data_IF_771332510454
#
_entry.id   IF_771332510454
#
_cell.length_a   1.000
_cell.length_b   1.000
_cell.length_c   1.000
_cell.angle_alpha   90.00
_cell.angle_beta   90.00
_cell.angle_gamma   90.00
#
_symmetry.space_group_name_H-M   'P 1'
#
loop_
_entity.id
_entity.type
_entity.pdbx_description
1 polymer ?
#
# COMPACT_ATOMS: atom_id res chain seq x y z
N UNK A 1 17.52 -0.10 1.36
CA UNK A 1 17.02 0.99 2.12
C UNK A 1 15.67 0.77 1.78
N UNK A 2 14.59 0.64 2.77
CA UNK A 2 13.35 0.55 2.44
C UNK A 2 12.54 1.76 1.84
N UNK A 3 12.25 1.89 0.46
CA UNK A 3 11.65 3.17 -0.08
C UNK A 3 10.74 3.65 0.49
N UNK A 4 9.47 2.43 1.07
CA UNK A 4 8.59 2.89 1.58
C UNK A 4 8.83 3.40 3.05
N UNK A 5 7.33 4.01 3.94
CA UNK A 5 7.26 3.89 4.50
C UNK A 5 5.56 3.08 5.53
N UNK A 6 5.67 2.40 5.89
CA UNK A 6 4.81 1.68 6.57
C UNK A 6 3.44 3.03 8.08
N UNK A 7 2.55 3.44 7.47
CA UNK A 7 1.58 3.80 8.71
C UNK A 7 0.29 3.73 9.03
N UNK A 8 0.22 3.47 10.54
CA UNK A 8 -1.12 3.16 10.50
C UNK A 8 -2.19 4.32 10.43
N UNK A 9 -3.15 3.72 9.73
CA UNK A 9 -4.54 4.72 10.00
C UNK A 9 -5.57 4.59 10.81
N UNK A 10 -6.00 3.45 10.67
CA UNK A 10 -7.16 3.26 11.92
C UNK A 10 -6.43 1.11 12.37
N UNK A 11 -7.38 0.10 13.32
CA UNK A 11 -7.40 -0.68 13.42
C UNK A 11 -7.35 -1.83 12.10
N UNK A 12 -7.81 -1.17 11.00
CA UNK A 12 -7.99 -2.10 9.86
C UNK A 12 -7.18 -1.61 8.74
N UNK A 13 -7.14 -0.43 9.06
CA UNK A 13 -6.62 0.16 7.78
C UNK A 13 -4.96 0.77 8.02
N UNK A 14 -4.10 0.77 7.33
CA UNK A 14 -2.93 1.07 6.67
C UNK A 14 -2.41 2.20 5.54
N UNK A 15 -1.45 3.06 5.62
CA UNK A 15 -1.27 3.76 4.54
C UNK A 15 0.58 3.19 4.33
N UNK A 16 0.47 3.17 2.88
CA UNK A 16 1.79 2.80 2.25
C UNK A 16 2.12 4.21 1.67
N UNK A 17 3.28 4.63 2.43
CA UNK A 17 3.93 6.51 2.16
C UNK A 17 5.55 5.76 0.74
N UNK A 18 5.26 6.09 0.02
CA UNK A 18 6.69 6.28 -1.40
C UNK A 18 6.70 7.74 -1.68
N UNK A 19 8.33 7.73 -1.96
CA UNK A 19 8.53 9.13 -1.56
C UNK A 19 9.36 8.99 -2.97
N UNK A 20 9.05 9.83 -4.01
CA UNK A 20 9.47 9.94 -5.43
C UNK A 20 10.40 9.78 -5.45
N UNK A 21 11.19 10.66 -5.13
CA UNK A 21 12.55 11.28 -4.90
C UNK A 21 13.64 9.78 -4.62
N UNK A 22 12.82 9.03 -3.86
CA UNK A 22 13.78 7.38 -3.39
C UNK A 22 13.55 7.01 -4.47
N UNK A 23 12.65 6.65 -5.53
CA UNK A 23 12.12 5.97 -6.44
C UNK A 23 13.22 6.01 -7.74
N UNK A 24 13.96 4.99 -8.26
CA UNK A 24 14.44 5.24 -9.40
C UNK A 24 13.37 4.78 -10.78
N UNK A 25 13.88 5.39 -11.90
CA UNK A 25 13.11 5.25 -13.04
C UNK A 25 11.80 4.03 -12.60
N UNK A 26 13.09 2.96 -12.94
CA UNK A 26 12.65 1.43 -12.86
C UNK A 26 11.41 1.23 -11.70
N UNK A 27 12.09 1.31 -10.97
CA UNK A 27 10.88 1.17 -9.23
C UNK A 27 9.44 2.51 -9.67
N UNK A 28 9.81 3.53 -10.47
CA UNK A 28 8.74 4.60 -10.53
C UNK A 28 7.59 3.51 -11.69
N UNK A 29 8.66 2.64 -12.74
CA UNK A 29 7.65 2.54 -14.16
C UNK A 29 6.96 0.90 -13.53
N UNK A 30 7.61 0.11 -12.44
CA UNK A 30 6.96 -0.66 -11.87
C UNK A 30 5.69 -0.73 -11.06
N UNK A 31 5.44 0.48 -10.27
CA UNK A 31 4.23 0.72 -9.40
C UNK A 31 3.44 1.43 -10.24
N UNK A 32 3.73 2.65 -11.21
CA UNK A 32 2.92 3.67 -11.88
C UNK A 32 2.53 2.65 -13.25
N UNK A 33 3.82 1.92 -14.01
CA UNK A 33 3.36 1.92 -15.51
C UNK A 33 4.38 3.14 -16.49
N UNK A 34 4.66 4.04 -15.74
CA UNK A 34 5.53 5.04 -16.37
C UNK A 34 6.20 5.87 -15.31
N UNK A 35 6.95 7.26 -15.26
CA UNK A 35 7.81 7.79 -14.61
C UNK A 35 6.88 8.60 -14.02
N UNK A 36 7.60 9.17 -12.62
CA UNK A 36 6.80 10.48 -11.73
C UNK A 36 6.24 11.55 -12.91
N UNK A 37 7.58 12.30 -14.03
CA UNK A 37 7.05 13.03 -14.62
C UNK A 37 6.33 12.91 -15.42
N UNK A 38 5.69 11.60 -16.01
CA UNK A 38 4.77 11.83 -16.68
C UNK A 38 3.99 11.42 -16.25
N UNK A 39 3.64 11.51 -15.10
CA UNK A 39 1.90 11.57 -14.25
C UNK A 39 1.34 12.87 -14.02
N UNK A 40 0.28 13.08 -15.06
CA UNK A 40 -0.38 14.33 -14.68
C UNK A 40 -1.63 14.66 -14.02
N UNK A 41 -1.87 15.68 -13.67
CA UNK A 41 -3.04 15.80 -12.25
C UNK A 41 -4.31 15.54 -12.15
N UNK A 42 -4.52 15.16 -13.61
CA UNK A 42 -6.19 14.36 -13.77
C UNK A 42 -5.97 12.36 -13.74
N UNK A 43 -4.71 11.82 -13.42
CA UNK A 43 -4.59 10.50 -14.14
C UNK A 43 -4.94 10.00 -12.78
N UNK A 44 -5.85 8.17 -12.99
CA UNK A 44 -6.10 8.30 -11.85
C UNK A 44 -4.78 6.80 -11.65
N UNK A 45 -4.22 6.71 -11.36
CA UNK A 45 -3.38 5.64 -10.98
C UNK A 45 -3.50 4.76 -9.63
N UNK A 46 -3.55 3.78 -10.13
CA UNK A 46 -4.04 2.53 -8.99
C UNK A 46 -2.73 1.54 -8.93
N UNK A 47 -2.54 1.23 -8.03
CA UNK A 47 -2.30 0.20 -7.39
C UNK A 47 -3.11 -1.60 -7.11
N UNK A 48 -2.22 -2.38 -8.26
CA UNK A 48 -3.28 -3.51 -8.20
C UNK A 48 -2.14 -4.46 -7.74
N UNK A 49 -3.28 -5.40 -6.85
CA UNK A 49 -3.29 -6.20 -5.74
C UNK A 49 -3.53 -7.78 -6.68
N UNK A 50 -2.90 -8.20 -7.17
CA UNK A 50 -3.43 -9.53 -8.34
C UNK A 50 -4.09 -10.58 -7.40
N UNK A 51 -3.41 -10.62 -6.44
CA UNK A 51 -3.80 -11.93 -5.27
C UNK A 51 -4.42 -11.07 -3.67
N UNK A 52 -5.02 -12.02 -2.74
CA UNK A 52 -4.79 -11.56 -1.79
C UNK A 52 -3.64 -11.69 -1.05
N UNK A 53 -3.21 -11.03 -0.04
CA UNK A 53 -1.88 -10.70 0.60
C UNK A 53 -2.36 -10.88 2.29
N UNK A 54 -1.43 -11.83 2.72
CA UNK A 54 -1.95 -12.11 4.13
C UNK A 54 -0.25 -11.19 4.74
N UNK A 55 -0.73 -10.58 5.69
CA UNK A 55 0.46 -9.61 6.42
C UNK A 55 0.55 -10.87 7.48
N UNK A 56 1.98 -10.64 7.65
CA UNK A 56 2.65 -11.55 8.67
C UNK A 56 2.38 -10.78 10.35
N UNK A 57 1.71 -11.44 11.11
CA UNK A 57 1.40 -11.21 12.32
C UNK A 57 2.57 -10.15 13.43
N UNK A 58 3.91 -10.34 13.30
CA UNK A 58 4.72 -9.71 13.66
C UNK A 58 4.49 -8.11 12.86
N UNK A 59 4.36 -8.23 12.17
CA UNK A 59 4.64 -6.62 10.87
C UNK A 59 3.09 -5.76 12.16
N UNK A 60 2.25 -6.85 11.59
CA UNK A 60 0.77 -6.20 12.25
C UNK A 60 1.10 -5.38 13.86
N UNK A 61 1.29 -6.27 14.61
CA UNK A 61 1.92 -6.19 16.11
C UNK A 61 2.63 -5.03 16.00
N UNK A 62 3.76 -5.01 15.32
CA UNK A 62 4.78 -3.73 14.70
C UNK A 62 4.13 -2.49 15.01
N UNK A 63 3.32 -2.38 14.22
CA UNK A 63 2.20 -1.07 13.86
C UNK A 63 1.01 -1.29 14.58
N UNK A 64 0.71 -1.56 15.43
CA UNK A 64 -0.47 -1.68 16.34
C UNK A 64 -1.69 -2.11 15.49
N UNK A 65 -1.43 -2.86 14.29
CA UNK A 65 -2.59 -3.38 13.83
C UNK A 65 -3.71 -4.15 14.61
N UNK A 66 -4.96 -4.50 14.49
CA UNK A 66 -5.75 -5.58 15.41
C UNK A 66 -5.52 -7.05 14.09
N UNK A 67 -4.44 -7.91 14.79
CA UNK A 67 -3.75 -9.60 13.91
C UNK A 67 -5.19 -10.37 13.42
N UNK A 68 -6.65 -9.31 13.57
CA UNK A 68 -7.76 -10.50 13.03
C UNK A 68 -7.65 -10.27 11.70
N UNK A 69 -7.07 -8.52 11.59
CA UNK A 69 -7.03 -7.75 10.11
C UNK A 69 -5.81 -8.35 9.10
N UNK A 70 -5.55 -9.40 8.97
CA UNK A 70 -4.15 -9.40 7.96
C UNK A 70 -4.44 -9.88 6.82
N UNK A 71 -5.72 -9.48 6.25
CA UNK A 71 -5.77 -9.97 4.54
C UNK A 71 -5.54 -8.55 3.58
N UNK A 72 -4.72 -8.19 3.13
CA UNK A 72 -5.20 -7.37 2.05
C UNK A 72 -6.12 -7.94 0.76
N UNK A 73 -7.00 -7.12 0.17
CA UNK A 73 -8.10 -8.15 -0.69
C UNK A 73 -7.27 -8.11 -2.06
N UNK A 74 -7.20 -9.13 -2.72
CA UNK A 74 -7.15 -8.49 -4.36
C UNK A 74 -7.61 -7.68 -4.80
N UNK A 75 -7.30 -6.35 -5.82
CA UNK A 75 -8.21 -5.36 -5.56
C UNK A 75 -7.29 -4.41 -6.27
N UNK A 76 -8.05 -2.88 -6.90
CA UNK A 76 -7.06 -1.97 -7.35
C UNK A 76 -7.31 -0.92 -5.81
N UNK A 77 -6.04 0.03 -5.76
CA UNK A 77 -6.38 0.87 -4.67
C UNK A 77 -5.93 2.04 -5.17
N UNK A 78 -6.61 3.37 -5.31
CA UNK A 78 -6.17 4.43 -5.67
C UNK A 78 -4.57 5.16 -5.18
N UNK A 79 -4.09 5.12 -5.74
CA UNK A 79 -2.94 6.31 -5.54
C UNK A 79 -3.03 7.71 -5.58
N UNK A 80 -2.75 8.00 -4.14
CA UNK A 80 -2.70 9.88 -4.14
C UNK A 80 -1.47 10.73 -3.98
N UNK A 81 -1.37 11.14 -4.92
CA UNK A 81 -0.02 11.97 -4.66
C UNK A 81 -0.41 13.57 -4.58
N UNK A 82 0.87 13.69 -3.41
CA UNK A 82 0.95 15.18 -2.71
C UNK A 82 2.00 15.68 -2.95
N UNK A 83 2.72 16.09 -3.85
CA UNK A 83 4.03 16.68 -3.92
C UNK A 83 4.99 15.43 -4.19
N UNK A 84 5.58 15.55 -3.68
CA UNK A 84 6.72 14.67 -3.81
C UNK A 84 6.13 13.27 -3.24
N UNK A 85 5.50 13.41 -2.06
CA UNK A 85 5.02 11.81 -1.06
C UNK A 85 3.25 10.88 -2.26
N UNK A 86 3.67 9.99 -2.58
CA UNK A 86 2.44 9.15 -2.83
C UNK A 86 2.09 8.32 -1.48
N UNK A 87 0.78 8.31 -1.61
CA UNK A 87 0.33 7.29 -0.35
C UNK A 87 -0.48 6.79 -0.98
N UNK A 88 -0.80 5.10 -0.24
CA UNK A 88 -1.69 4.24 -0.96
C UNK A 88 -2.45 3.59 0.10
N UNK A 89 -3.77 3.78 0.53
CA UNK A 89 -4.29 3.43 2.02
C UNK A 89 -5.29 1.87 1.32
N UNK A 90 -4.78 0.50 2.28
CA UNK A 90 -4.90 -0.55 2.40
C UNK A 90 -5.64 -0.77 3.14
N UNK A 91 -6.89 -0.73 3.43
CA UNK A 91 -8.26 -1.56 4.11
C UNK A 91 -8.02 -3.01 4.09
N UNK A 92 -7.50 -3.47 5.72
CA UNK A 92 -7.44 -4.86 5.82
C UNK A 92 -8.49 -5.39 6.23
N UNK A 93 -9.23 -6.70 5.24
CA UNK A 93 -10.44 -7.33 6.22
C UNK A 93 -9.94 -8.60 7.11
N UNK A 94 -10.60 -9.05 7.82
CA UNK A 94 -10.23 -10.36 9.00
C UNK A 94 -10.38 -10.82 8.03
N UNK A 95 -9.60 -12.30 8.38
CA UNK A 95 -9.33 -13.65 8.21
C UNK A 95 -10.20 -14.32 8.58
N UNK A 96 -10.41 -15.02 7.66
CA UNK A 96 -11.81 -16.47 7.68
C UNK A 96 -10.78 -17.81 8.17
N UNK A 97 -9.75 -17.01 9.01
CA UNK A 97 -9.37 -18.60 10.15
C UNK A 97 -10.19 -18.92 11.39
N UNK A 98 -11.51 -19.63 11.04
CA UNK A 98 -12.38 -19.87 11.47
C UNK A 98 -11.69 -21.02 12.77
N UNK A 99 -11.30 -20.89 13.94
CA UNK A 99 -10.81 -21.24 15.05
C UNK A 99 -12.05 -23.06 14.68
N UNK A 100 -11.01 -24.06 14.86
CA UNK A 100 -11.55 -25.33 14.63
C UNK A 100 -10.70 -25.85 15.64
#
# INVERSE_FOLDING_TARGET
>A
MKNYGLVKLSETSLAIQLYTDRLSEQEQKGFFGKTYSEITCNEKIEFIQEEDFVFEPDLLLSLGIDTRYSILKKGKYPLHFLGNLIIVVLELSRSLKSFK
#
